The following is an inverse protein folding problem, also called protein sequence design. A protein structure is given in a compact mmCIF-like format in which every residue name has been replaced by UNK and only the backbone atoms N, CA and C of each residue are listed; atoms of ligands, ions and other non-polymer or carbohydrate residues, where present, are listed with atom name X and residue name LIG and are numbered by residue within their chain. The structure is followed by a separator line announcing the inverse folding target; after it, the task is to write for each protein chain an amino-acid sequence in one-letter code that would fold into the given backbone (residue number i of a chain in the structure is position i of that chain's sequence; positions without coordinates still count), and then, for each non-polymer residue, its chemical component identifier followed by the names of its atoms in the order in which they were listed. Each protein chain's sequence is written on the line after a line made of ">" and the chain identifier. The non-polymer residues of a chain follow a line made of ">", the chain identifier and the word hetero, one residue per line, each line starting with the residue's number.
data_IF_003497280473
#
_entry.id   IF_003497280473
#
_cell.length_a   1.000
_cell.length_b   1.000
_cell.length_c   1.000
_cell.angle_alpha   90.00
_cell.angle_beta   90.00
_cell.angle_gamma   90.00
#
_symmetry.space_group_name_H-M   'P 1'
#
loop_
_entity.id
_entity.type
_entity.pdbx_description
1 polymer ?
#
# COMPACT_ATOMS: atom_id res chain seq x y z
N UNK A 1 -8.48 22.59 -20.27
CA UNK A 1 -7.25 21.44 -20.74
C UNK A 1 -7.18 20.34 -20.35
N UNK A 2 -7.47 19.06 -21.05
CA UNK A 2 -7.77 17.61 -20.16
C UNK A 2 -6.20 17.36 -19.74
N UNK A 3 -5.44 17.59 -19.02
CA UNK A 3 -3.97 17.20 -18.46
C UNK A 3 -3.99 15.79 -19.01
N UNK A 4 -2.87 15.80 -19.31
CA UNK A 4 -2.19 14.31 -19.99
C UNK A 4 -2.37 12.98 -18.95
N UNK A 5 -3.35 12.29 -18.86
CA UNK A 5 -2.65 11.14 -17.49
C UNK A 5 -1.36 10.65 -17.98
N UNK A 6 -0.71 10.91 -16.62
CA UNK A 6 0.41 10.25 -16.66
C UNK A 6 0.04 8.87 -16.44
N UNK A 7 0.04 7.90 -17.08
CA UNK A 7 0.06 6.37 -16.48
C UNK A 7 0.71 6.57 -15.39
N UNK A 8 0.40 5.71 -14.21
CA UNK A 8 0.88 5.92 -13.15
C UNK A 8 1.93 4.85 -12.87
N UNK A 9 3.47 4.88 -12.70
CA UNK A 9 4.42 3.96 -12.29
C UNK A 9 4.09 2.67 -11.28
N UNK A 10 3.16 1.40 -11.66
CA UNK A 10 3.18 0.42 -11.09
C UNK A 10 4.57 0.31 -9.74
N UNK A 11 3.87 -0.40 -8.52
CA UNK A 11 4.68 0.25 -7.40
C UNK A 11 4.41 -1.37 -6.76
N UNK A 12 6.01 -2.35 -6.06
CA UNK A 12 5.54 -3.09 -5.46
C UNK A 12 5.82 -3.24 -3.72
N UNK A 13 5.31 -2.89 -3.10
CA UNK A 13 5.14 -2.65 -1.12
C UNK A 13 5.30 -4.68 -0.85
N UNK A 14 6.51 -4.52 -0.50
CA UNK A 14 6.67 -5.99 0.54
C UNK A 14 6.30 -5.88 1.64
N UNK A 15 5.38 -6.19 2.34
CA UNK A 15 4.89 -6.42 3.93
C UNK A 15 5.82 -6.62 4.40
N UNK A 16 6.80 -6.53 5.64
CA UNK A 16 7.25 -6.74 6.29
C UNK A 16 6.96 -7.95 7.26
N UNK A 17 5.32 -7.63 7.54
CA UNK A 17 4.58 -8.59 8.35
C UNK A 17 4.60 -9.98 8.37
N UNK A 18 5.04 -10.30 7.27
CA UNK A 18 5.18 -11.96 6.32
C UNK A 18 7.23 -12.16 6.45
N UNK A 19 7.93 -11.22 6.93
CA UNK A 19 9.13 -11.68 7.21
C UNK A 19 9.56 -12.02 8.19
N UNK A 20 10.82 -12.80 8.10
CA UNK A 20 11.24 -13.29 9.05
C UNK A 20 12.35 -12.50 10.22
N UNK A 21 11.50 -12.01 11.31
CA UNK A 21 11.89 -10.90 12.03
C UNK A 21 13.53 -10.65 13.10
N UNK A 22 13.49 -12.50 13.10
CA UNK A 22 15.20 -12.88 13.63
C UNK A 22 16.08 -12.38 12.65
N UNK A 23 15.79 -12.22 11.37
CA UNK A 23 16.86 -11.70 10.27
C UNK A 23 16.41 -10.56 9.85
N UNK A 24 15.37 -9.32 10.17
CA UNK A 24 14.73 -8.15 8.91
C UNK A 24 15.70 -7.23 8.66
N UNK A 25 16.50 -7.03 9.13
CA UNK A 25 17.53 -6.39 8.46
C UNK A 25 18.16 -6.93 7.16
N UNK A 26 18.59 -8.56 7.03
CA UNK A 26 18.50 -9.20 5.79
C UNK A 26 17.62 -9.17 4.67
N UNK A 27 16.81 -9.79 5.51
CA UNK A 27 14.89 -9.39 4.37
C UNK A 27 14.79 -8.49 4.05
N UNK A 28 15.50 -6.89 4.78
CA UNK A 28 14.19 -5.61 3.84
C UNK A 28 15.68 -5.33 3.04
N UNK A 29 17.09 -5.77 3.24
CA UNK A 29 17.91 -5.64 1.90
C UNK A 29 17.46 -6.48 0.92
N UNK A 30 17.39 -7.90 0.81
CA UNK A 30 16.93 -8.98 -0.03
C UNK A 30 15.60 -8.31 -0.71
N UNK A 31 14.79 -7.66 -0.01
CA UNK A 31 13.52 -7.08 -1.18
C UNK A 31 14.04 -5.72 -1.74
N UNK A 32 14.81 -5.38 -1.27
CA UNK A 32 15.26 -3.73 -2.13
C UNK A 32 16.06 -4.11 -2.91
N UNK A 33 16.74 -5.36 -2.91
CA UNK A 33 17.68 -5.72 -4.23
C UNK A 33 16.70 -6.67 -4.64
N UNK A 34 16.35 -7.20 -4.52
CA UNK A 34 14.94 -7.67 -5.76
C UNK A 34 13.97 -6.72 -6.63
N UNK A 35 14.28 -5.44 -5.90
CA UNK A 35 13.61 -4.60 -6.59
C UNK A 35 12.29 -3.96 -6.26
N UNK A 36 12.10 -4.18 -4.98
CA UNK A 36 10.74 -3.56 -4.65
C UNK A 36 10.81 -1.90 -4.45
N UNK A 37 9.78 -1.49 -4.41
CA UNK A 37 9.34 0.04 -4.73
C UNK A 37 9.47 0.96 -3.47
N UNK A 38 9.16 0.36 -2.72
CA UNK A 38 8.57 0.51 -0.84
C UNK A 38 8.83 -0.49 0.04
N UNK A 39 8.80 -0.59 1.59
CA UNK A 39 8.78 -1.34 2.00
C UNK A 39 7.41 -1.09 3.34
N UNK A 40 6.70 -1.98 3.15
CA UNK A 40 5.67 -1.94 4.02
C UNK A 40 5.52 -2.64 5.51
N UNK A 41 5.31 -1.47 5.92
CA UNK A 41 5.07 -2.08 7.78
C UNK A 41 4.15 -2.02 8.38
N UNK A 42 3.22 -2.87 8.51
CA UNK A 42 2.20 -2.80 9.38
C UNK A 42 2.22 -2.87 10.60
N UNK A 43 1.54 -1.81 11.30
CA UNK A 43 1.38 -1.49 12.58
C UNK A 43 -0.01 -1.48 13.14
N UNK A 44 0.21 -2.37 14.29
CA UNK A 44 -1.70 -3.11 14.94
C UNK A 44 -1.16 -3.01 16.65
N UNK A 45 -2.53 -2.43 16.90
CA UNK A 45 -2.19 -1.93 18.29
C UNK A 45 -2.96 -3.13 19.41
N UNK A 46 -3.91 -3.78 18.95
CA UNK A 46 -4.37 -4.93 19.78
C UNK A 46 -5.98 -4.74 19.93
N UNK A 47 -6.31 -3.14 19.35
CA UNK A 47 -7.53 -2.46 19.74
C UNK A 47 -8.33 -2.51 18.57
N UNK A 48 -7.86 -1.63 17.35
CA UNK A 48 -8.32 -1.83 16.05
C UNK A 48 -8.38 -3.37 15.71
N UNK A 49 -7.72 -3.99 15.81
CA UNK A 49 -7.55 -5.19 15.04
C UNK A 49 -7.08 -6.10 16.18
N UNK A 50 -7.77 -7.34 15.98
CA UNK A 50 -7.21 -8.21 17.08
C UNK A 50 -5.98 -9.16 17.21
N UNK A 51 -4.93 -8.12 17.24
CA UNK A 51 -3.20 -8.52 16.76
C UNK A 51 -2.41 -7.31 17.12
N UNK A 52 -1.11 -7.77 17.88
CA UNK A 52 -0.11 -6.61 18.23
C UNK A 52 0.67 -6.56 17.69
N UNK A 53 1.50 -5.60 16.85
CA UNK A 53 3.14 -6.11 16.06
C UNK A 53 3.61 -5.24 16.16
N UNK A 54 4.46 -4.45 15.67
CA UNK A 54 5.19 -3.42 15.96
C UNK A 54 4.99 -2.05 15.87
N UNK A 55 5.89 -1.09 16.29
CA UNK A 55 5.87 0.20 16.61
C UNK A 55 7.03 1.28 15.91
N UNK A 56 7.32 2.62 16.23
CA UNK A 56 8.01 3.14 15.33
C UNK A 56 9.56 3.17 16.02
N UNK A 57 9.82 1.94 16.87
CA UNK A 57 11.04 1.60 17.30
C UNK A 57 12.15 0.42 16.31
N UNK A 58 10.79 -0.63 15.91
CA UNK A 58 10.91 -1.12 14.58
C UNK A 58 11.11 -0.29 13.25
N UNK A 59 9.94 0.49 12.79
CA UNK A 59 10.70 1.86 11.76
C UNK A 59 11.89 2.17 11.78
N UNK A 60 12.10 2.75 12.90
CA UNK A 60 13.79 2.98 12.72
C UNK A 60 14.82 2.38 12.63
N UNK A 61 14.41 0.78 13.50
CA UNK A 61 15.35 0.13 12.86
C UNK A 61 15.36 -0.32 11.17
N UNK A 62 13.70 -0.66 10.66
CA UNK A 62 13.72 -1.00 9.49
C UNK A 62 14.71 0.10 8.45
N UNK A 63 14.41 1.42 8.86
CA UNK A 63 15.11 2.98 8.26
C UNK A 63 16.35 2.45 8.06
N UNK A 64 17.57 2.06 8.75
CA UNK A 64 18.80 2.08 8.82
C UNK A 64 19.09 0.85 7.95
N UNK A 65 18.64 0.15 7.33
CA UNK A 65 18.71 -1.21 6.21
C UNK A 65 18.23 -0.61 4.66
N UNK A 66 17.70 -0.15 4.46
CA UNK A 66 17.33 0.30 3.18
C UNK A 66 17.36 2.00 3.25
N UNK A 67 17.19 2.32 1.92
CA UNK A 67 16.85 3.16 0.85
C UNK A 67 15.53 3.59 0.87
N UNK A 68 14.67 3.10 0.46
CA UNK A 68 13.28 3.23 0.12
C UNK A 68 12.73 3.40 1.04
N UNK A 69 11.26 3.83 0.61
CA UNK A 69 10.40 4.94 0.87
C UNK A 69 9.79 3.71 2.06
N UNK A 70 9.84 4.10 3.35
CA UNK A 70 8.48 3.25 4.13
C UNK A 70 7.55 3.99 4.41
N UNK A 71 6.27 2.93 4.15
CA UNK A 71 5.07 2.96 3.89
C UNK A 71 4.22 2.08 4.96
N UNK A 72 4.07 3.11 6.13
CA UNK A 72 3.90 2.53 7.65
C UNK A 72 2.17 2.78 7.00
N UNK A 73 1.73 1.67 7.92
CA UNK A 73 -0.40 1.57 7.48
C UNK A 73 -0.29 1.48 9.22
N UNK A 74 -1.17 2.13 9.62
CA UNK A 74 -1.46 2.30 11.31
C UNK A 74 -2.82 1.62 11.53
N UNK A 75 -3.15 0.35 11.77
CA UNK A 75 -3.92 -0.15 12.21
C UNK A 75 -4.00 -0.10 13.54
N UNK A 76 -4.51 1.17 13.80
CA UNK A 76 -4.80 1.32 15.29
C UNK A 76 -5.62 2.27 15.89
N UNK A 77 -6.01 2.64 16.89
CA UNK A 77 -7.06 3.91 17.88
C UNK A 77 -6.27 4.82 18.03
N UNK A 78 -7.39 5.70 17.44
CA UNK A 78 -5.91 7.22 17.81
C UNK A 78 -4.98 7.18 17.86
N UNK A 79 -4.66 7.19 16.45
CA UNK A 79 -3.43 7.06 15.83
C UNK A 79 -2.52 8.79 16.27
N UNK A 80 -3.44 9.56 16.37
CA UNK A 80 -2.77 11.07 16.24
C UNK A 80 -1.33 11.25 17.51
N UNK A 81 -1.47 10.58 18.77
CA UNK A 81 -0.34 11.09 19.38
C UNK A 81 0.81 10.61 19.31
N UNK A 82 1.13 9.26 17.98
CA UNK A 82 2.06 8.57 17.85
C UNK A 82 2.59 9.48 16.27
N UNK A 83 2.06 10.27 15.61
CA UNK A 83 2.45 10.53 14.40
C UNK A 83 3.64 10.80 14.48
N UNK A 84 3.76 12.03 15.36
CA UNK A 84 5.67 12.70 15.40
C UNK A 84 6.36 11.52 15.83
N UNK A 85 6.71 10.51 16.29
CA UNK A 85 7.08 9.94 17.03
C UNK A 85 7.48 8.29 15.21
N UNK A 86 6.42 8.23 14.71
CA UNK A 86 6.77 7.58 13.59
C UNK A 86 7.23 8.59 12.02
N UNK A 87 7.25 9.85 12.21
CA UNK A 87 8.23 10.98 11.57
C UNK A 87 9.58 10.56 11.76
N UNK A 88 9.75 10.88 13.33
CA UNK A 88 10.87 10.71 13.60
C UNK A 88 12.15 8.98 13.40
N UNK A 89 11.10 8.19 13.66
CA UNK A 89 11.75 6.97 13.11
C UNK A 89 11.93 6.74 11.22
N UNK A 90 11.04 7.66 10.58
CA UNK A 90 11.86 7.64 8.91
C UNK A 90 10.50 7.44 8.51
N UNK A 91 9.44 6.96 8.90
CA UNK A 91 8.37 6.67 7.75
C UNK A 91 8.50 7.91 6.81
N UNK A 92 8.02 7.30 5.53
CA UNK A 92 8.03 8.45 4.34
C UNK A 92 6.60 8.05 3.91
N UNK A 93 5.73 7.14 4.02
CA UNK A 93 4.20 7.68 3.75
C UNK A 93 3.75 7.13 5.38
N UNK A 94 2.43 7.71 5.73
CA UNK A 94 2.14 7.64 7.17
C UNK A 94 0.43 7.20 6.64
N UNK A 95 -0.17 6.20 6.88
CA UNK A 95 -1.67 5.70 6.01
C UNK A 95 -2.50 5.43 7.76
N UNK A 96 -3.65 6.01 8.13
CA UNK A 96 -4.04 5.81 8.96
C UNK A 96 -5.35 5.38 8.22
N UNK A 97 -6.13 4.76 9.60
CA UNK A 97 -7.82 3.99 8.72
C UNK A 97 -8.62 5.17 9.05
N UNK A 98 -9.57 5.27 7.92
CA UNK A 98 -10.81 6.47 8.21
C UNK A 98 -11.80 5.89 9.14
N UNK A 99 -11.46 5.19 9.94
CA UNK A 99 -12.92 4.41 10.82
C UNK A 99 -11.87 4.70 12.40
N UNK A 100 -10.82 4.94 12.31
CA UNK A 100 -10.29 4.84 13.85
C UNK A 100 -9.50 6.50 14.26
N UNK A 101 -10.40 7.56 13.04
CA UNK A 101 -9.89 8.71 13.28
C UNK A 101 -10.96 9.71 13.44
N UNK A 102 -11.28 10.40 14.58
CA UNK A 102 -12.84 11.30 14.67
C UNK A 102 -12.41 12.37 13.63
N UNK A 103 -11.08 13.01 13.68
CA UNK A 103 -10.99 14.62 12.59
C UNK A 103 -9.99 14.07 11.38
N UNK A 104 -10.46 12.94 10.82
CA UNK A 104 -9.73 12.79 9.85
C UNK A 104 -8.76 13.78 8.54
N UNK A 105 -9.40 14.89 8.64
CA UNK A 105 -8.94 16.18 7.74
C UNK A 105 -7.83 16.75 8.82
N UNK A 106 -7.90 16.87 9.77
CA UNK A 106 -6.94 17.31 11.48
C UNK A 106 -5.80 16.37 11.08
N UNK A 107 -6.07 15.25 10.97
CA UNK A 107 -4.59 14.15 11.08
C UNK A 107 -3.90 13.90 9.71
N UNK A 108 -4.57 13.96 8.59
CA UNK A 108 -3.75 14.10 7.30
C UNK A 108 -3.16 15.62 7.25
N UNK A 109 -3.59 16.62 7.55
CA UNK A 109 -2.61 17.55 7.45
C UNK A 109 -1.48 17.68 8.64
N UNK A 110 -1.63 17.08 9.65
CA UNK A 110 -0.82 17.27 10.35
C UNK A 110 0.10 15.98 10.17
N UNK A 111 0.24 14.89 9.38
CA UNK A 111 1.16 13.98 8.76
C UNK A 111 1.87 14.76 7.57
N UNK A 112 1.01 15.50 7.24
CA UNK A 112 2.06 16.33 5.91
C UNK A 112 2.66 17.57 6.52
N UNK A 113 2.60 18.07 7.53
CA UNK A 113 3.53 19.55 8.02
C UNK A 113 4.73 18.60 8.96
N UNK A 114 4.38 16.94 9.45
CA UNK A 114 5.34 16.61 9.62
C UNK A 114 6.34 15.72 8.58
N UNK A 115 6.12 16.25 7.60
CA UNK A 115 7.34 15.83 6.37
C UNK A 115 6.52 14.91 5.82
N UNK A 116 5.53 14.10 5.81
CA UNK A 116 5.31 12.68 5.48
C UNK A 116 4.80 12.64 4.20
N UNK A 117 4.21 11.77 3.27
CA UNK A 117 2.83 11.81 2.65
C UNK A 117 1.90 11.05 3.35
N UNK A 118 0.61 11.67 3.57
CA UNK A 118 -0.31 11.12 4.29
C UNK A 118 -1.36 10.55 3.46
N UNK A 119 -1.62 9.38 3.93
CA UNK A 119 -2.21 7.98 3.58
C UNK A 119 -3.73 7.76 4.36
N UNK A 120 -4.66 7.62 3.52
CA UNK A 120 -6.04 6.96 4.54
C UNK A 120 -6.38 5.39 3.77
N UNK A 121 -6.44 4.72 4.64
CA UNK A 121 -7.28 3.67 4.57
C UNK A 121 -8.86 3.02 5.27
N UNK A 122 -9.50 2.12 4.28
CA UNK A 122 -10.72 2.08 4.21
C UNK A 122 -10.66 0.37 4.29
N UNK A 123 -11.36 -0.46 5.27
CA UNK A 123 -11.86 -1.56 5.38
C UNK A 123 -12.66 -2.00 4.41
N UNK A 124 -12.49 -3.10 4.01
CA UNK A 124 -13.56 -4.15 2.90
C UNK A 124 -15.14 -3.73 2.69
N UNK A 125 -15.46 -3.20 3.94
CA UNK A 125 -17.08 -3.17 4.66
C UNK A 125 -17.36 -1.37 4.47
N UNK A 126 -16.08 -0.20 4.11
CA UNK A 126 -16.32 0.92 4.33
C UNK A 126 -16.35 1.38 2.67
N UNK A 127 -17.48 2.47 3.11
CA UNK A 127 -17.66 3.05 1.22
C UNK A 127 -16.90 3.88 1.27
N UNK A 128 -16.51 3.94 -0.31
CA UNK A 128 -15.77 5.31 -0.56
C UNK A 128 -15.99 7.03 -0.71
N UNK A 129 -17.05 6.85 -0.10
CA UNK A 129 -17.57 8.64 0.27
C UNK A 129 -17.29 8.97 1.06
N UNK A 130 -16.76 8.32 2.37
CA UNK A 130 -15.72 8.60 3.33
C UNK A 130 -14.62 9.37 3.08
N UNK A 131 -13.82 9.09 2.29
CA UNK A 131 -12.67 9.73 1.68
C UNK A 131 -12.81 10.97 0.85
N UNK A 132 -14.35 10.97 0.48
CA UNK A 132 -14.33 11.86 -0.93
C UNK A 132 -14.10 13.37 0.09
N UNK A 133 -14.38 13.56 1.02
CA UNK A 133 -14.32 14.82 1.39
C UNK A 133 -12.82 15.11 1.92
N UNK A 134 -11.72 14.48 1.81
CA UNK A 134 -10.43 14.82 2.47
C UNK A 134 -9.36 14.07 1.08
N UNK A 135 -9.95 13.91 -0.02
CA UNK A 135 -9.12 13.48 -0.85
C UNK A 135 -7.91 14.49 -1.59
N UNK A 136 -8.36 15.98 -1.04
CA UNK A 136 -7.72 16.80 -1.43
C UNK A 136 -6.12 16.90 -0.85
N UNK A 137 -6.46 16.40 1.06
CA UNK A 137 -5.28 16.15 1.91
C UNK A 137 -4.53 15.13 1.90
N UNK A 138 -4.90 13.92 0.72
CA UNK A 138 -4.82 12.44 0.69
C UNK A 138 -3.38 12.55 -0.11
N UNK A 139 -2.13 11.84 -0.61
CA UNK A 139 -1.45 11.49 -1.37
C UNK A 139 -1.22 10.26 -1.20
N UNK A 140 -2.45 9.29 -0.85
CA UNK A 140 -2.17 7.81 -0.72
C UNK A 140 -3.73 7.35 -0.42
N UNK A 141 -4.20 6.27 -0.93
CA UNK A 141 -5.38 5.67 -0.58
C UNK A 141 -5.24 3.85 -0.55
N UNK A 142 -5.33 3.92 0.58
CA UNK A 142 -5.21 2.59 0.88
C UNK A 142 -6.68 1.30 0.68
N UNK A 143 -6.48 0.86 0.00
CA UNK A 143 -7.82 -0.01 0.35
C UNK A 143 -7.34 -1.40 0.66
N UNK A 144 -8.22 -2.17 1.84
CA UNK A 144 -8.08 -3.19 2.30
C UNK A 144 -9.25 -4.34 1.74
N UNK A 145 -8.08 -5.39 0.93
CA UNK A 145 -8.68 -6.21 0.21
C UNK A 145 -9.13 -7.28 1.40
N UNK A 146 -8.66 -7.49 2.32
CA UNK A 146 -8.66 -8.30 3.57
C UNK A 146 -9.40 -7.69 4.85
N UNK A 147 -9.87 -8.23 5.62
CA UNK A 147 -10.14 -7.45 7.24
C UNK A 147 -9.00 -7.78 7.81
N UNK A 148 -8.60 -6.60 8.17
CA UNK A 148 -7.41 -6.18 8.74
C UNK A 148 -6.95 -7.12 10.08
N UNK A 149 -5.42 -7.80 10.08
CA UNK A 149 -5.23 -8.02 11.49
C UNK A 149 -4.66 -9.26 11.63
N UNK A 150 -4.33 -9.85 10.02
CA UNK A 150 -4.04 -11.15 10.18
C UNK A 150 -2.73 -11.13 8.84
N UNK A 151 -1.59 -11.68 8.69
CA UNK A 151 -1.35 -11.92 7.31
C UNK A 151 -1.74 -12.97 6.80
N UNK A 152 -1.50 -13.68 5.24
CA UNK A 152 -1.57 -14.73 4.50
C UNK A 152 -3.24 -15.11 4.03
N UNK A 153 -4.15 -14.37 4.29
CA UNK A 153 -5.42 -14.14 4.07
C UNK A 153 -5.54 -14.06 2.24
N UNK A 154 -7.19 -14.46 2.07
CA UNK A 154 -6.93 -14.50 0.52
C UNK A 154 -8.17 -12.99 0.05
N UNK A 155 -7.80 -12.47 -0.99
CA UNK A 155 -7.95 -11.52 -1.16
C UNK A 155 -9.66 -11.99 -1.52
N UNK A 156 -10.74 -10.21 -0.69
CA UNK A 156 -12.01 -10.58 -1.10
C UNK A 156 -12.54 -9.57 -2.45
N UNK A 157 -12.78 -10.67 -3.39
CA UNK A 157 -13.12 -10.34 -4.62
C UNK A 157 -14.22 -8.80 -4.73
N UNK A 158 -14.80 -9.03 -3.98
CA UNK A 158 -16.09 -7.50 -3.50
C UNK A 158 -15.49 -6.65 -3.34
N UNK A 159 -13.84 -6.34 -3.44
CA UNK A 159 -13.41 -5.34 -2.90
C UNK A 159 -13.06 -4.32 -4.17
N UNK A 160 -12.99 -5.66 -5.08
CA UNK A 160 -12.54 -4.57 -6.91
C UNK A 160 -13.18 -3.96 -7.51
N UNK A 161 -14.74 -3.68 -7.22
CA UNK A 161 -15.32 -2.96 -7.79
C UNK A 161 -15.62 -1.24 -6.72
N UNK A 162 -14.96 -1.28 -5.17
CA UNK A 162 -14.70 -0.31 -4.67
C UNK A 162 -13.13 0.13 -5.11
N UNK A 163 -11.78 -0.95 -6.04
CA UNK A 163 -10.90 0.34 -6.24
C UNK A 163 -11.24 1.45 -7.35
N UNK A 164 -11.98 0.21 -8.12
CA UNK A 164 -12.38 1.17 -9.70
C UNK A 164 -13.23 2.30 -9.10
N UNK A 165 -14.31 2.22 -8.02
CA UNK A 165 -15.06 3.73 -7.88
C UNK A 165 -14.05 4.82 -7.24
N UNK A 166 -12.80 4.02 -6.33
CA UNK A 166 -11.71 5.25 -5.98
C UNK A 166 -10.80 5.75 -7.06
N UNK A 167 -10.66 5.19 -7.89
CA UNK A 167 -9.80 5.45 -9.05
C UNK A 167 -10.82 6.45 -9.91
N UNK A 168 -12.25 6.52 -9.92
CA UNK A 168 -12.96 7.67 -10.79
C UNK A 168 -12.54 8.88 -10.15
N UNK A 169 -13.11 8.38 -8.65
CA UNK A 169 -13.11 9.99 -8.14
C UNK A 169 -11.32 10.38 -7.61
N UNK A 170 -10.44 9.89 -7.53
CA UNK A 170 -8.86 10.20 -7.96
C UNK A 170 -8.68 11.01 -9.06
N UNK A 171 -9.66 10.56 -10.40
CA UNK A 171 -9.03 11.12 -11.84
C UNK A 171 -9.93 12.19 -12.03
N UNK A 172 -11.26 12.00 -11.25
CA UNK A 172 -12.34 13.39 -11.14
C UNK A 172 -11.84 14.52 -10.64
N UNK A 173 -10.85 14.53 -9.36
CA UNK A 173 -10.31 15.61 -8.76
C UNK A 173 -8.95 15.87 -9.68
N UNK A 174 -8.34 15.51 -10.27
CA UNK A 174 -7.06 15.71 -11.53
C UNK A 174 -5.62 15.99 -9.96
N UNK A 175 -5.45 15.19 -9.23
CA UNK A 175 -4.86 14.99 -8.27
C UNK A 175 -3.92 13.60 -8.73
N UNK A 176 -2.52 13.96 -8.43
CA UNK A 176 -1.73 12.97 -8.39
C UNK A 176 -1.55 12.07 -6.84
N UNK A 177 -2.95 11.54 -6.57
CA UNK A 177 -3.03 10.52 -5.90
C UNK A 177 -2.73 9.21 -5.67
N UNK A 178 -1.91 8.17 -4.98
CA UNK A 178 -1.82 6.90 -5.33
C UNK A 178 -2.77 6.33 -4.92
N UNK A 179 -2.86 4.94 -5.71
CA UNK A 179 -4.27 3.75 -4.85
C UNK A 179 -3.75 2.61 -4.43
N UNK A 180 -3.58 2.47 -3.28
CA UNK A 180 -3.17 1.01 -2.60
C UNK A 180 -3.83 -0.16 -2.37
N UNK A 181 -3.44 -1.15 -2.83
CA UNK A 181 -4.06 -2.09 -2.45
C UNK A 181 -3.63 -3.48 -1.32
N UNK A 182 -4.03 -3.59 -0.27
CA UNK A 182 -3.24 -4.29 0.33
C UNK A 182 -4.59 -5.64 1.39
N UNK A 183 -3.82 -6.84 1.02
CA UNK A 183 -4.47 -8.05 1.76
C UNK A 183 -4.52 -9.59 0.39
N UNK A 184 -4.27 -10.36 0.71
CA UNK A 184 -4.16 -11.56 -0.17
C UNK A 184 -3.59 -11.33 -1.54
N UNK A 185 -2.88 -10.51 -1.86
CA UNK A 185 -2.09 -9.90 -3.05
C UNK A 185 -0.47 -10.95 -3.38
N UNK A 186 -1.06 -11.56 -4.84
CA UNK A 186 0.03 -12.63 -5.24
C UNK A 186 0.19 -12.18 -6.64
N UNK A 187 0.86 -13.01 -7.12
CA UNK A 187 1.03 -13.03 -8.58
C UNK A 187 0.23 -13.52 -9.30
N UNK A 188 -0.58 -14.20 -9.15
CA UNK A 188 -1.91 -15.00 -9.31
C UNK A 188 -2.95 -13.60 -10.09
N UNK A 189 -3.12 -12.62 -8.70
CA UNK A 189 -4.11 -12.11 -8.71
C UNK A 189 -4.09 -10.53 -8.83
N UNK A 190 -2.87 -10.23 -8.59
CA UNK A 190 -2.57 -9.11 -8.79
C UNK A 190 -2.60 -8.02 -9.92
N UNK A 191 -2.90 -8.88 -11.40
CA UNK A 191 -3.24 -8.02 -12.71
C UNK A 191 -4.57 -7.64 -12.53
N UNK A 192 -5.57 -8.20 -11.63
CA UNK A 192 -6.51 -8.11 -11.24
C UNK A 192 -7.12 -7.02 -10.91
N UNK A 193 -6.38 -6.69 -9.55
CA UNK A 193 -6.50 -5.27 -8.46
C UNK A 193 -5.73 -3.94 -9.72
N UNK A 194 -4.62 -4.44 -10.49
CA UNK A 194 -4.27 -3.59 -11.15
C UNK A 194 -5.69 -2.45 -12.41
N UNK A 195 -6.41 -3.68 -13.10
CA UNK A 195 -7.31 -3.44 -13.92
C UNK A 195 -8.22 -2.77 -13.24
N UNK A 196 -8.57 -2.88 -11.96
CA UNK A 196 -9.49 -2.12 -11.16
C UNK A 196 -8.65 -0.59 -11.15
N UNK A 197 -7.73 -0.66 -10.73
CA UNK A 197 -7.18 1.06 -11.00
C UNK A 197 -5.92 0.99 -9.94
N UNK A 198 -5.51 -0.31 -8.95
CA UNK A 198 -4.59 0.10 -8.24
C UNK A 198 -2.97 0.67 -8.77
N UNK A 199 -2.77 1.39 -7.98
CA UNK A 199 -0.78 1.68 -8.30
C UNK A 199 0.37 0.92 -7.83
N UNK A 200 -0.31 1.46 -6.58
CA UNK A 200 0.66 -0.01 -5.64
C UNK A 200 0.00 -1.25 -4.81
N UNK A 201 1.16 -2.10 -4.45
CA UNK A 201 0.47 -3.31 -4.38
C UNK A 201 1.13 -3.91 -3.37
N UNK A 202 0.43 -4.00 -2.10
CA UNK A 202 1.05 -4.47 -1.08
C UNK A 202 0.89 -6.35 -0.76
N UNK A 203 2.05 -6.64 -0.54
CA UNK A 203 2.05 -8.17 -0.86
C UNK A 203 3.04 -8.71 0.62
N UNK A 204 2.44 -9.13 1.19
CA UNK A 204 3.39 -10.12 2.48
C UNK A 204 3.62 -11.64 2.27
N UNK A 205 3.16 -12.73 2.47
CA UNK A 205 3.25 -13.90 1.90
C UNK A 205 3.59 -13.95 0.76
N UNK A 206 2.97 -13.27 -0.38
CA UNK A 206 3.02 -13.51 -1.77
C UNK A 206 4.21 -13.83 -2.07
N UNK A 207 5.18 -12.39 -1.71
CA UNK A 207 6.73 -12.64 -1.65
C UNK A 207 7.83 -13.07 -0.63
N UNK A 208 7.61 -12.80 0.58
CA UNK A 208 8.15 -13.71 1.44
C UNK A 208 7.78 -15.10 2.26
N UNK A 209 7.01 -16.15 2.16
CA UNK A 209 6.50 -16.94 1.35
C UNK A 209 7.36 -17.86 0.41
N UNK A 210 8.53 -17.05 -0.73
CA UNK A 210 8.93 -17.72 -2.23
C UNK A 210 10.40 -17.85 -1.79
N UNK A 211 11.04 -18.56 -2.42
CA UNK A 211 12.26 -19.11 -2.38
C UNK A 211 13.39 -17.78 -2.96
N UNK A 212 12.88 -17.17 -3.92
CA UNK A 212 13.28 -16.28 -4.70
C UNK A 212 12.48 -14.81 -4.98
N UNK A 213 12.75 -13.94 -4.15
CA UNK A 213 11.79 -12.65 -3.97
C UNK A 213 12.07 -12.06 -5.40
N UNK A 214 13.45 -11.95 -6.11
CA UNK A 214 13.81 -10.96 -7.71
C UNK A 214 12.73 -11.78 -8.14
N UNK A 215 12.67 -12.86 -8.58
CA UNK A 215 11.78 -13.52 -9.61
C UNK A 215 10.08 -13.24 -9.37
N UNK A 216 10.13 -13.46 -7.99
CA UNK A 216 8.35 -13.31 -7.54
C UNK A 216 7.93 -11.75 -8.17
N UNK A 217 9.05 -10.89 -7.86
CA UNK A 217 8.60 -9.52 -7.55
C UNK A 217 8.35 -9.29 -9.22
N UNK A 218 9.43 -9.78 -10.26
CA UNK A 218 9.46 -9.92 -11.18
C UNK A 218 8.15 -10.20 -12.17
N UNK A 219 7.82 -11.51 -11.54
CA UNK A 219 6.58 -11.72 -12.30
C UNK A 219 5.03 -11.62 -11.66
N UNK A 220 5.07 -10.29 -10.58
CA UNK A 220 4.50 -9.20 -10.41
C UNK A 220 4.15 -8.35 -11.19
N UNK A 221 5.44 -7.98 -11.91
CA UNK A 221 5.62 -6.67 -12.30
C UNK A 221 5.44 -6.84 -13.80
N UNK A 222 5.72 -8.23 -14.52
CA UNK A 222 4.72 -8.31 -15.31
C UNK A 222 3.68 -8.97 -15.78
N UNK A 223 2.86 -8.92 -14.66
CA UNK A 223 1.48 -9.52 -14.54
C UNK A 223 0.43 -7.80 -14.60
N UNK A 224 1.18 -6.87 -14.19
CA UNK A 224 0.77 -5.45 -13.77
C UNK A 224 1.06 -4.33 -15.26
N UNK A 225 1.70 -4.83 -15.79
CA UNK A 225 2.43 -4.20 -16.54
C UNK A 225 1.21 -4.56 -18.07
N UNK A 226 0.84 -3.12 -18.51
CA UNK A 226 -0.06 -2.96 -19.41
C UNK A 226 0.59 -4.13 -20.75
N UNK A 227 -0.14 -5.56 -20.87
CA UNK A 227 0.06 -5.55 -22.10
C UNK A 227 -0.08 -4.83 -23.69
N UNK A 228 1.40 -4.87 -24.19
CA UNK A 228 1.55 -4.59 -25.32
C UNK A 228 0.78 -5.09 -26.02
N UNK A 229 -0.64 -4.63 -26.86
CA UNK A 229 -1.14 -4.95 -27.54
C UNK A 229 -0.11 -5.95 -28.92
N UNK A 230 -0.31 -7.21 -28.82
CA UNK A 230 0.31 -8.19 -29.98
C UNK A 230 -0.72 -8.26 -31.27
N UNK A 231 -0.16 -7.02 -31.63
CA UNK A 231 -0.85 -6.45 -33.44
C UNK A 231 0.64 -6.27 -33.95
N UNK A 232 0.86 -7.70 -34.80
CA UNK A 232 1.85 -7.72 -36.01
C UNK A 232 2.25 -9.28 -36.47
N UNK A 233 1.11 -10.36 -35.99
CA UNK A 233 1.30 -11.36 -36.83
C UNK A 233 0.47 -12.01 -37.10
N UNK A 234 -0.43 -11.76 -37.97
CA UNK A 234 -1.44 -11.76 -38.84
C UNK A 234 -1.28 -10.99 -40.02
N UNK A 235 -0.44 -10.84 -40.82
CA UNK A 235 -0.50 -10.80 -41.99
C UNK A 235 0.66 -11.09 -43.00
N UNK A 236 0.50 -12.54 -43.38
CA UNK A 236 1.11 -13.22 -44.42
C UNK A 236 1.12 -14.84 -44.71
N UNK A 237 -0.15 -15.00 -44.91
CA UNK A 237 -0.77 -16.09 -46.28
C UNK A 237 -2.38 -15.51 -46.47
#
# INVERSE_FOLDING_TARGET
>A
MVGKIVNPVMKISPSILSADFARLGEEVRAIEKAGADYIHVDVMDGHFVPNLTIGPFVVKAVRRGTSLPLDVHLMMERPDPFLSDFARAGASILTVHVEAVTHLHRTLSEIRKLGMRAGVSLNPSTPPCLIEPVLDYADLILVMSVNPGFGGQELIPEVLPKIKEIRRLIVKKGRPVELEVDGGIKVENIGAAAKAGADVFVSGSGIFGTKDYATTIAAMRRNISPRRAQSSQRKAL
#
